data_IF_177780564683
#
_entry.id   IF_177780564683
#
_cell.length_a   1.000
_cell.length_b   1.000
_cell.length_c   1.000
_cell.angle_alpha   90.00
_cell.angle_beta   90.00
_cell.angle_gamma   90.00
#
_symmetry.space_group_name_H-M   'P 1'
#
loop_
_entity.id
_entity.type
_entity.pdbx_description
1 polymer ?
#
# COMPACT_ATOMS: atom_id res chain seq x y z
N UNK A 1 1.72 -6.82 16.92
CA UNK A 1 1.77 -6.14 15.68
C UNK A 1 0.94 -4.30 15.76
N UNK A 2 1.62 -3.83 15.71
CA UNK A 2 0.83 -2.74 14.95
C UNK A 2 0.64 -2.49 13.97
N UNK A 3 -0.64 -2.41 13.32
CA UNK A 3 -1.19 -2.45 12.42
C UNK A 3 -0.59 -1.00 11.24
N UNK A 4 0.19 -0.94 10.21
CA UNK A 4 -0.06 0.72 9.56
C UNK A 4 -0.40 1.27 8.87
N UNK A 5 -0.92 2.27 9.51
CA UNK A 5 -1.61 3.36 9.43
C UNK A 5 -2.69 3.13 8.56
N UNK A 6 -1.56 3.07 7.46
CA UNK A 6 -2.95 3.32 5.72
C UNK A 6 -3.08 1.39 5.57
N UNK A 7 -3.12 0.23 6.18
CA UNK A 7 -3.61 -0.61 5.97
C UNK A 7 -5.37 -0.70 6.55
N UNK A 8 -5.84 0.02 7.03
CA UNK A 8 -7.47 0.16 7.33
C UNK A 8 -8.06 0.59 5.57
N UNK A 9 -7.36 2.12 5.73
CA UNK A 9 -7.79 3.14 4.38
C UNK A 9 -7.36 1.70 3.02
N UNK A 10 -6.38 1.46 2.93
CA UNK A 10 -6.40 0.45 1.71
C UNK A 10 -7.06 -0.37 1.44
N UNK A 11 -7.27 -1.63 2.98
CA UNK A 11 -8.48 -2.37 2.98
C UNK A 11 -10.25 -1.74 2.20
N UNK A 12 -10.28 -0.64 2.99
CA UNK A 12 -11.51 -0.02 2.44
C UNK A 12 -11.33 0.24 1.00
N UNK A 13 -10.65 0.58 0.54
CA UNK A 13 -10.41 1.36 -0.87
C UNK A 13 -10.82 -0.11 -1.72
N UNK A 14 -10.09 -1.10 -1.42
CA UNK A 14 -10.57 -2.49 -2.31
C UNK A 14 -11.71 -2.86 -2.08
N UNK A 15 -11.93 -2.62 -1.40
CA UNK A 15 -13.52 -3.32 -1.02
C UNK A 15 -14.26 -2.28 -2.15
N UNK A 16 -13.98 -0.83 -1.91
CA UNK A 16 -15.02 -0.03 -2.76
C UNK A 16 -14.75 -0.02 -3.91
N UNK A 17 -13.94 -0.41 -4.16
CA UNK A 17 -13.49 -1.02 -6.16
C UNK A 17 -14.13 -2.55 -6.24
N UNK A 18 -14.83 -2.98 -5.92
CA UNK A 18 -15.31 -4.41 -5.77
C UNK A 18 -14.52 -5.42 -6.03
N UNK A 19 -12.76 -4.84 -5.28
CA UNK A 19 -11.70 -6.20 -5.28
C UNK A 19 -12.03 -7.34 -4.69
N UNK A 20 -11.76 -8.41 -5.39
CA UNK A 20 -12.09 -9.62 -4.49
C UNK A 20 -10.89 -10.19 -3.69
N UNK A 21 -9.53 -9.49 -4.19
CA UNK A 21 -8.61 -9.81 -3.63
C UNK A 21 -8.17 -9.14 -1.87
N UNK A 22 -7.57 -10.06 -1.04
CA UNK A 22 -7.69 -9.66 0.73
C UNK A 22 -6.54 -8.31 0.15
N UNK A 23 -6.29 -7.72 1.60
CA UNK A 23 -4.71 -7.07 1.45
C UNK A 23 -3.96 -7.33 1.13
N UNK A 24 -3.59 -8.68 2.01
CA UNK A 24 -2.12 -9.61 1.56
C UNK A 24 -2.44 -10.06 0.08
N UNK A 25 -3.21 -10.24 -0.27
CA UNK A 25 -3.50 -11.12 -1.86
C UNK A 25 -2.83 -9.93 -2.65
N UNK A 26 -3.31 -8.25 -2.41
CA UNK A 26 -3.02 -7.12 -3.56
C UNK A 26 -1.65 -7.29 -2.61
N UNK A 27 -1.23 -7.14 -2.24
CA UNK A 27 0.64 -6.71 -1.22
C UNK A 27 1.77 -7.62 -2.21
N UNK A 28 0.72 -8.96 -2.02
CA UNK A 28 1.59 -9.79 -2.73
C UNK A 28 1.58 -9.80 -4.34
N UNK A 29 0.66 -9.88 -4.87
CA UNK A 29 0.17 -9.30 -6.25
C UNK A 29 1.25 -8.06 -6.54
N UNK A 30 1.33 -6.92 -6.07
CA UNK A 30 2.00 -5.57 -6.45
C UNK A 30 3.26 -5.33 -5.68
N UNK A 31 3.89 -6.77 -5.25
CA UNK A 31 4.84 -6.51 -4.34
C UNK A 31 6.09 -6.24 -5.01
N UNK A 32 6.56 -6.47 -6.42
CA UNK A 32 7.49 -6.26 -7.16
C UNK A 32 7.01 -4.79 -7.35
N UNK A 33 5.88 -3.85 -7.96
CA UNK A 33 5.94 -2.43 -7.86
C UNK A 33 5.61 -1.86 -6.63
N UNK A 34 5.50 -2.22 -5.39
CA UNK A 34 5.76 -1.36 -4.35
C UNK A 34 7.42 -1.55 -3.70
N UNK A 35 8.21 -2.68 -3.91
CA UNK A 35 9.73 -2.77 -4.27
C UNK A 35 10.37 -1.59 -4.86
N UNK A 36 10.17 -2.02 -6.22
CA UNK A 36 10.47 -0.54 -7.22
C UNK A 36 10.06 0.44 -7.15
N UNK A 37 9.19 0.69 -6.08
CA UNK A 37 8.73 2.32 -5.81
C UNK A 37 9.37 2.83 -4.72
N UNK A 38 10.01 1.84 -3.50
CA UNK A 38 10.44 2.38 -2.17
C UNK A 38 12.15 2.34 -2.44
N UNK A 39 12.67 2.99 -1.98
CA UNK A 39 14.19 2.78 -1.11
C UNK A 39 14.19 2.62 0.35
N UNK A 40 15.10 1.63 0.77
CA UNK A 40 15.48 1.28 1.90
C UNK A 40 15.42 2.37 2.88
N UNK A 41 15.94 3.77 2.53
CA UNK A 41 15.69 4.78 3.08
C UNK A 41 14.03 5.49 3.73
N UNK A 42 13.47 5.42 2.79
CA UNK A 42 12.24 5.77 2.76
C UNK A 42 11.66 5.57 3.94
N UNK A 43 10.84 6.67 4.59
CA UNK A 43 10.02 7.01 5.89
C UNK A 43 8.86 6.69 5.31
N UNK A 44 7.81 6.55 6.15
CA UNK A 44 6.32 6.37 5.80
C UNK A 44 5.76 7.98 5.26
N UNK A 45 6.41 9.02 5.46
CA UNK A 45 6.05 10.24 5.53
C UNK A 45 6.58 10.99 3.77
N UNK A 46 7.56 9.95 3.55
CA UNK A 46 8.46 10.03 2.00
C UNK A 46 7.22 9.31 0.85
N UNK A 47 7.12 8.04 1.44
CA UNK A 47 6.33 7.05 0.82
C UNK A 47 4.86 7.99 0.22
N UNK A 48 4.19 8.41 1.57
CA UNK A 48 2.58 9.06 1.57
C UNK A 48 3.18 10.14 0.16
N UNK A 49 4.18 11.30 -0.07
CA UNK A 49 4.30 12.41 -0.59
C UNK A 49 4.20 11.72 -2.00
N UNK A 50 5.28 10.71 -2.12
CA UNK A 50 5.69 10.28 -3.48
C UNK A 50 3.94 9.37 -4.44
N UNK A 51 3.13 8.89 -3.20
CA UNK A 51 1.75 7.84 -3.78
C UNK A 51 0.76 9.43 -3.80
N UNK A 52 0.78 10.55 -3.02
CA UNK A 52 -0.16 11.08 -3.01
C UNK A 52 -0.19 12.28 -4.12
N UNK A 53 1.09 12.35 -5.10
CA UNK A 53 1.56 13.05 -5.78
C UNK A 53 0.73 12.85 -7.32
N UNK A 54 0.65 11.61 -7.21
CA UNK A 54 0.51 10.57 -8.51
C UNK A 54 -0.57 10.36 -8.51
#
# INVERSE_FOLDING_TARGET
>A
MSNYPGQNILIEYLKERGSKSSYCGFLNFSSEFITASISPTDTCNSIDTIWGNS
#
